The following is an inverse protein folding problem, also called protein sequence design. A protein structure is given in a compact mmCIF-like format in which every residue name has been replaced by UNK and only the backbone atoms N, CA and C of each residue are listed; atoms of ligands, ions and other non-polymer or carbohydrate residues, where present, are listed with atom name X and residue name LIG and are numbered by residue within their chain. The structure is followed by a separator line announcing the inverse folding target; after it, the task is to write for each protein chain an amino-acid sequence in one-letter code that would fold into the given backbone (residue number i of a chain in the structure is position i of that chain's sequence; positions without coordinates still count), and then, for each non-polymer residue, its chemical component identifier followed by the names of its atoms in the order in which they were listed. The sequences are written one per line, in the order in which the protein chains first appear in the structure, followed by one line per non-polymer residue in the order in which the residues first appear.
data_IF_708570845667
#
_entry.id   IF_708570845667
#
_cell.length_a   1.000
_cell.length_b   1.000
_cell.length_c   1.000
_cell.angle_alpha   90.00
_cell.angle_beta   90.00
_cell.angle_gamma   90.00
#
_symmetry.space_group_name_H-M   'P 1'
#
loop_
_entity.id
_entity.type
_entity.pdbx_description
1 polymer ?
#
# COMPACT_ATOMS: atom_id res chain seq x y z
N UNK A 1 -58.09 8.34 -45.92
CA UNK A 1 -57.47 7.50 -44.75
C UNK A 1 -55.78 7.06 -44.83
N UNK A 2 -55.95 7.18 -45.86
CA UNK A 2 -54.03 6.15 -46.40
C UNK A 2 -53.13 6.91 -46.01
N UNK A 3 -53.27 8.19 -46.14
CA UNK A 3 -52.04 9.24 -46.34
C UNK A 3 -52.11 10.00 -44.37
N UNK A 4 -52.85 9.98 -43.81
CA UNK A 4 -52.86 9.90 -42.14
C UNK A 4 -52.23 8.27 -41.47
N UNK A 5 -52.47 7.52 -42.17
CA UNK A 5 -51.70 6.20 -41.68
C UNK A 5 -50.02 6.51 -41.80
N UNK A 6 -49.87 7.08 -42.84
CA UNK A 6 -48.20 7.05 -43.53
C UNK A 6 -47.75 7.47 -42.33
N UNK A 7 -48.17 8.77 -41.97
CA UNK A 7 -47.92 10.59 -41.30
C UNK A 7 -47.91 9.74 -40.05
N UNK A 8 -48.20 8.37 -39.36
CA UNK A 8 -48.67 8.10 -37.97
C UNK A 8 -47.24 7.11 -38.10
N UNK A 9 -46.97 6.14 -38.80
CA UNK A 9 -46.07 5.15 -39.56
C UNK A 9 -44.46 6.18 -39.12
N UNK A 10 -44.13 7.11 -39.93
CA UNK A 10 -43.36 8.34 -40.01
C UNK A 10 -43.10 8.40 -38.84
N UNK A 11 -43.95 9.01 -37.59
CA UNK A 11 -43.79 9.62 -36.64
C UNK A 11 -43.25 8.90 -35.67
N UNK A 12 -43.75 7.37 -35.80
CA UNK A 12 -43.17 6.55 -35.04
C UNK A 12 -41.85 5.94 -35.44
N UNK A 13 -41.40 5.81 -36.15
CA UNK A 13 -39.87 5.32 -36.90
C UNK A 13 -38.93 6.69 -36.19
N UNK A 14 -39.23 7.96 -36.83
CA UNK A 14 -38.82 9.28 -35.86
C UNK A 14 -38.57 8.93 -34.81
N UNK A 15 -39.39 8.52 -33.71
CA UNK A 15 -39.34 8.55 -31.85
C UNK A 15 -38.28 7.21 -31.95
N UNK A 16 -38.33 6.24 -32.44
CA UNK A 16 -37.76 4.89 -32.61
C UNK A 16 -36.35 5.37 -32.71
N UNK A 17 -36.14 6.10 -33.76
CA UNK A 17 -34.61 6.70 -33.99
C UNK A 17 -33.98 7.46 -32.85
N UNK A 18 -34.85 8.42 -32.60
CA UNK A 18 -34.27 8.88 -31.19
C UNK A 18 -33.86 8.61 -30.42
N UNK A 19 -34.56 7.60 -29.67
CA UNK A 19 -34.35 6.87 -28.18
C UNK A 19 -32.63 6.23 -28.27
N UNK A 20 -32.39 5.96 -29.50
CA UNK A 20 -31.05 5.28 -29.25
C UNK A 20 -29.63 5.36 -29.92
N UNK A 21 -29.07 7.12 -29.88
CA UNK A 21 -28.24 7.27 -29.46
C UNK A 21 -27.14 7.19 -28.52
N UNK A 22 -25.77 7.28 -28.09
CA UNK A 22 -25.15 6.38 -27.44
C UNK A 22 -24.72 6.58 -26.25
N UNK A 23 -25.67 6.69 -25.36
CA UNK A 23 -24.85 6.52 -24.07
C UNK A 23 -23.95 5.73 -23.57
N UNK A 24 -23.44 4.55 -24.17
CA UNK A 24 -22.64 4.21 -24.17
C UNK A 24 -21.24 4.40 -24.18
N UNK A 25 -20.93 5.41 -25.20
CA UNK A 25 -19.87 5.79 -25.87
C UNK A 25 -19.39 7.22 -24.88
N UNK A 26 -20.48 7.58 -24.47
CA UNK A 26 -19.85 8.73 -23.33
C UNK A 26 -19.42 7.99 -22.27
N UNK A 27 -20.32 6.87 -22.38
CA UNK A 27 -19.25 6.49 -19.97
C UNK A 27 -18.12 5.74 -20.69
N UNK A 28 -17.65 4.99 -22.07
CA UNK A 28 -16.45 4.57 -22.05
C UNK A 28 -15.57 5.52 -22.53
N UNK A 29 -15.93 6.47 -23.23
CA UNK A 29 -14.76 7.76 -22.94
C UNK A 29 -14.23 8.32 -21.89
N UNK A 30 -15.26 8.41 -20.95
CA UNK A 30 -15.09 8.97 -19.84
C UNK A 30 -14.15 8.14 -18.61
N UNK A 31 -14.57 6.72 -18.98
CA UNK A 31 -13.82 5.51 -18.18
C UNK A 31 -12.31 5.40 -18.62
N UNK A 32 -11.96 5.71 -20.09
CA UNK A 32 -10.65 5.52 -20.43
C UNK A 32 -9.51 6.65 -19.85
N UNK A 33 -10.08 7.57 -19.89
CA UNK A 33 -9.60 8.96 -19.41
C UNK A 33 -9.37 8.88 -18.11
N UNK A 34 -10.21 7.97 -16.91
CA UNK A 34 -10.11 8.37 -15.54
C UNK A 34 -9.31 7.24 -15.21
N UNK A 35 -9.31 6.26 -16.10
CA UNK A 35 -7.65 5.15 -16.31
C UNK A 35 -6.87 5.80 -16.23
N UNK A 36 -6.49 6.67 -16.69
CA UNK A 36 -4.87 7.22 -17.02
C UNK A 36 -4.89 8.73 -15.93
N UNK A 37 -5.33 8.75 -15.04
CA UNK A 37 -5.13 9.73 -14.09
C UNK A 37 -4.32 8.33 -12.61
N UNK A 38 -2.95 9.44 -12.33
CA UNK A 38 -2.66 9.26 -11.04
C UNK A 38 -3.39 8.95 -9.59
N UNK A 39 -4.47 10.01 -9.79
CA UNK A 39 -4.85 10.00 -8.46
C UNK A 39 -6.58 9.51 -9.14
N UNK A 40 -7.09 8.54 -8.89
CA UNK A 40 -8.16 8.03 -8.96
C UNK A 40 -9.03 8.62 -7.80
N UNK A 41 -10.38 8.52 -8.19
CA UNK A 41 -11.14 8.54 -6.44
C UNK A 41 -11.11 7.38 -5.93
N UNK A 42 -10.90 6.92 -4.45
CA UNK A 42 -11.24 6.10 -3.99
C UNK A 42 -12.55 5.27 -4.02
N UNK A 43 -13.13 4.03 -4.24
CA UNK A 43 -14.50 3.46 -3.93
C UNK A 43 -14.35 3.15 -2.21
N UNK A 44 -15.71 3.13 -1.76
CA UNK A 44 -15.57 2.93 -0.72
C UNK A 44 -15.31 1.03 -0.18
N UNK A 45 -15.60 0.42 -1.38
CA UNK A 45 -15.07 -0.92 -1.19
C UNK A 45 -13.39 -0.82 -1.35
N UNK A 46 -12.39 -0.37 -1.96
CA UNK A 46 -11.18 -0.13 -1.74
C UNK A 46 -10.57 0.22 -0.87
N UNK A 47 -11.33 1.49 0.27
CA UNK A 47 -10.49 1.42 1.54
C UNK A 47 -11.53 0.59 2.70
N UNK A 48 -12.17 -0.21 2.54
CA UNK A 48 -12.78 -1.15 3.51
C UNK A 48 -11.36 -2.44 3.30
N UNK A 49 -11.44 -2.72 1.48
CA UNK A 49 -10.15 -3.58 1.47
C UNK A 49 -9.07 -3.63 2.43
N UNK A 50 -7.96 -2.31 1.76
CA UNK A 50 -6.80 -1.33 2.35
C UNK A 50 -6.94 -1.42 4.06
N UNK A 51 -8.00 -1.12 4.68
CA UNK A 51 -8.34 -1.73 6.14
C UNK A 51 -8.04 -2.73 7.14
N UNK A 52 -8.80 -3.37 5.76
CA UNK A 52 -9.19 -5.11 6.19
C UNK A 52 -7.25 -5.32 6.16
N UNK A 53 -6.22 -4.96 5.50
CA UNK A 53 -5.20 -5.53 4.74
C UNK A 53 -4.24 -4.76 6.07
N UNK A 54 -4.52 -3.94 6.68
CA UNK A 54 -3.89 -2.68 8.06
C UNK A 54 -4.09 -3.60 8.85
N UNK A 55 -5.37 -3.93 9.86
CA UNK A 55 -5.45 -4.60 10.41
C UNK A 55 -5.21 -5.78 10.31
N UNK A 56 -4.57 -6.71 9.63
CA UNK A 56 -3.94 -8.05 9.32
C UNK A 56 -2.48 -7.76 9.77
N UNK A 57 -2.10 -6.85 9.13
CA UNK A 57 -0.67 -6.34 9.46
C UNK A 57 -0.74 -5.75 11.11
N UNK A 58 -1.32 -5.21 11.52
CA UNK A 58 -1.51 -5.12 13.15
C UNK A 58 -1.40 -6.47 13.91
N UNK A 59 -2.08 -7.34 13.40
CA UNK A 59 -3.20 -8.27 14.41
C UNK A 59 -1.52 -9.81 14.13
N UNK A 60 -1.20 -9.58 13.13
CA UNK A 60 0.62 -10.29 12.76
C UNK A 60 1.56 -9.69 13.11
N UNK A 61 1.74 -8.45 13.75
CA UNK A 61 2.56 -7.98 14.20
C UNK A 61 2.45 -7.77 15.60
N UNK A 62 1.74 -7.95 16.46
CA UNK A 62 1.75 -8.58 17.92
C UNK A 62 2.97 -9.34 18.47
N UNK A 63 3.16 -9.83 17.35
CA UNK A 63 5.09 -10.97 18.15
C UNK A 63 5.72 -9.53 18.45
N UNK A 64 5.10 -8.54 17.95
CA UNK A 64 6.53 -6.95 18.73
C UNK A 64 6.93 -7.34 19.74
N UNK A 65 5.94 -7.92 20.80
CA UNK A 65 6.84 -7.70 22.75
C UNK A 65 8.30 -8.72 22.40
N UNK A 66 7.51 -9.97 22.27
CA UNK A 66 8.01 -11.34 22.05
C UNK A 66 9.92 -10.78 21.73
N UNK A 67 9.82 -10.16 20.60
CA UNK A 67 11.24 -10.21 18.93
C UNK A 67 11.74 -9.10 20.53
N UNK A 68 10.92 -7.91 20.77
CA UNK A 68 11.91 -6.81 21.03
C UNK A 68 12.51 -6.65 22.20
N UNK A 69 12.42 -7.82 23.21
CA UNK A 69 13.54 -7.95 24.00
C UNK A 69 15.08 -8.16 24.13
N UNK A 70 15.52 -9.01 22.59
CA UNK A 70 16.44 -9.46 21.68
C UNK A 70 17.08 -8.11 21.85
N UNK A 71 18.28 -8.07 22.12
CA UNK A 71 18.90 -6.91 22.04
C UNK A 71 19.62 -7.01 20.90
N UNK A 72 19.21 -7.07 19.38
CA UNK A 72 20.24 -7.06 18.58
C UNK A 72 19.48 -6.09 17.46
N UNK A 73 20.37 -5.16 16.75
CA UNK A 73 20.22 -4.11 16.18
C UNK A 73 19.17 -4.18 14.99
N UNK A 74 17.76 -4.28 14.93
CA UNK A 74 17.12 -4.36 13.87
C UNK A 74 16.35 -5.69 13.52
N UNK A 75 16.30 -6.64 14.75
CA UNK A 75 15.95 -7.92 14.67
C UNK A 75 14.49 -7.95 14.36
N UNK A 76 13.58 -6.72 15.52
CA UNK A 76 12.50 -6.80 15.04
C UNK A 76 11.94 -6.43 13.69
N UNK A 77 12.93 -5.37 12.92
CA UNK A 77 12.52 -5.32 11.56
C UNK A 77 12.47 -6.35 10.30
N UNK A 78 13.86 -7.63 10.68
CA UNK A 78 13.38 -8.46 10.04
C UNK A 78 12.55 -9.77 10.18
N UNK A 79 11.94 -9.55 11.63
CA UNK A 79 11.18 -10.53 12.43
C UNK A 79 9.54 -9.69 11.53
N UNK A 80 9.72 -8.35 11.73
CA UNK A 80 8.44 -8.17 10.84
C UNK A 80 8.10 -7.96 9.39
N UNK A 81 9.02 -7.53 8.88
CA UNK A 81 9.99 -7.16 7.42
C UNK A 81 8.65 -8.30 6.67
N UNK A 82 8.74 -9.81 6.62
CA UNK A 82 7.57 -10.42 5.81
C UNK A 82 6.53 -9.83 5.61
N UNK A 83 5.78 -9.74 6.44
CA UNK A 83 4.36 -9.80 6.80
C UNK A 83 4.56 -8.09 6.24
N UNK A 84 4.71 -7.30 6.70
CA UNK A 84 5.31 -5.77 6.48
C UNK A 84 5.26 -5.34 4.98
N UNK A 85 5.91 -6.47 3.92
CA UNK A 85 5.67 -6.29 2.60
C UNK A 85 4.98 -7.28 2.12
N UNK A 86 4.44 -8.40 2.49
CA UNK A 86 2.72 -8.66 2.10
C UNK A 86 1.77 -8.33 1.82
N UNK A 87 1.04 -8.09 3.52
CA UNK A 87 0.29 -7.32 3.22
C UNK A 87 0.02 -5.93 2.22
N UNK A 88 1.03 -5.08 2.25
CA UNK A 88 0.83 -3.99 1.63
C UNK A 88 0.97 -4.50 -0.22
N UNK A 89 1.47 -5.31 -0.30
CA UNK A 89 1.96 -5.30 -1.96
C UNK A 89 0.34 -6.07 -2.23
N UNK A 90 -0.27 -6.81 -1.26
CA UNK A 90 -1.60 -7.48 -1.96
C UNK A 90 -2.50 -6.46 -1.92
N UNK A 91 -2.36 -5.34 -1.00
CA UNK A 91 -3.29 -4.20 -0.55
C UNK A 91 -3.29 -3.49 -2.08
N UNK A 92 -2.24 -3.35 -2.56
CA UNK A 92 -1.54 -2.36 -4.09
C UNK A 92 -2.08 -3.01 -4.97
N UNK A 93 -1.82 -4.56 -4.92
CA UNK A 93 -1.74 -4.67 -6.22
C UNK A 93 -3.69 -5.51 -6.58
N UNK A 94 -4.62 -4.87 -5.68
CA UNK A 94 -6.08 -4.77 -5.45
C UNK A 94 -6.38 -3.31 -5.94
N UNK A 95 -5.90 -2.41 -5.39
CA UNK A 95 -6.29 -1.10 -5.28
C UNK A 95 -5.73 -0.49 -6.56
N UNK A 96 -4.49 -0.66 -6.88
CA UNK A 96 -3.73 -0.18 -7.81
C UNK A 96 -4.10 1.45 -8.00
N UNK A 97 -3.80 2.24 -7.14
CA UNK A 97 -4.43 3.69 -6.77
C UNK A 97 -2.97 4.40 -6.14
N UNK A 98 -2.29 5.57 -6.38
CA UNK A 98 -1.46 6.19 -5.56
C UNK A 98 -2.55 6.51 -4.80
N UNK A 99 -1.31 6.36 -3.15
CA UNK A 99 -2.20 6.84 -2.37
C UNK A 99 -2.16 5.59 -1.29
N UNK A 100 -2.24 4.36 -1.77
CA UNK A 100 -2.87 2.76 -0.89
C UNK A 100 -2.22 2.35 0.00
N UNK A 101 -0.61 2.95 -0.51
CA UNK A 101 0.49 2.32 0.85
C UNK A 101 0.65 3.18 2.52
N UNK A 102 0.13 4.72 1.42
CA UNK A 102 0.15 5.78 2.97
C UNK A 102 -1.26 5.52 3.50
N UNK A 103 -2.69 5.20 2.98
CA UNK A 103 -3.33 4.97 3.31
C UNK A 103 -3.81 3.81 4.40
N UNK A 104 -3.03 3.10 4.19
CA UNK A 104 -2.75 1.32 5.33
C UNK A 104 -1.72 2.29 6.61
N UNK A 105 -0.67 2.81 6.03
CA UNK A 105 0.26 3.34 7.06
C UNK A 105 -0.23 4.29 8.00
N UNK A 106 -1.30 5.18 7.51
CA UNK A 106 -2.06 6.05 8.37
C UNK A 106 -3.08 4.80 9.36
N UNK A 107 -3.58 4.03 8.73
CA UNK A 107 -4.49 2.92 9.67
C UNK A 107 -3.65 2.38 10.34
N UNK A 108 -2.76 1.78 10.18
CA UNK A 108 -1.34 1.23 11.04
C UNK A 108 -0.99 2.28 12.49
N UNK A 109 -0.85 3.53 11.73
CA UNK A 109 -0.11 4.39 12.31
C UNK A 109 -0.68 5.07 13.79
N UNK A 110 -2.44 5.16 13.45
CA UNK A 110 -3.11 5.36 14.42
C UNK A 110 -3.09 4.53 15.43
N UNK A 111 -2.97 3.38 15.09
CA UNK A 111 -2.65 2.34 16.23
C UNK A 111 -1.22 2.32 16.97
N UNK A 112 -0.48 2.26 16.44
CA UNK A 112 0.55 2.37 16.72
C UNK A 112 1.27 3.81 17.44
N UNK A 113 0.37 5.45 17.46
CA UNK A 113 1.10 6.52 18.13
C UNK A 113 0.76 5.96 19.90
N UNK A 114 -0.46 4.70 20.29
CA UNK A 114 -0.52 4.44 21.77
C UNK A 114 0.45 3.96 22.30
N UNK A 115 1.30 3.28 21.17
CA UNK A 115 2.98 2.42 21.69
C UNK A 115 3.88 3.40 21.64
N UNK A 116 4.22 4.15 20.58
CA UNK A 116 5.04 5.58 20.62
C UNK A 116 4.95 6.00 19.36
N UNK A 117 4.76 7.36 19.55
CA UNK A 117 4.66 8.55 18.83
C UNK A 117 5.58 8.53 17.51
N UNK A 118 6.89 8.22 18.23
CA UNK A 118 8.21 7.82 17.22
C UNK A 118 7.58 6.92 16.12
N UNK A 119 7.56 6.15 16.59
CA UNK A 119 7.45 4.93 15.15
C UNK A 119 5.74 5.29 13.78
N UNK A 120 4.75 6.02 15.22
CA UNK A 120 3.71 6.38 13.86
C UNK A 120 4.82 7.48 12.78
N UNK A 121 5.27 7.95 13.28
CA UNK A 121 6.05 9.54 12.67
C UNK A 121 6.80 8.63 11.16
N UNK A 122 7.51 7.73 12.27
CA UNK A 122 8.85 7.16 10.94
C UNK A 122 7.86 6.46 9.94
N UNK A 123 6.83 5.16 10.64
CA UNK A 123 6.04 4.55 9.43
C UNK A 123 4.94 5.48 8.29
N UNK A 124 4.60 6.39 8.60
CA UNK A 124 4.32 7.18 7.84
C UNK A 124 5.51 7.90 6.98
N UNK A 125 6.30 8.68 7.32
CA UNK A 125 7.46 9.18 6.67
C UNK A 125 8.02 8.18 5.49
N UNK A 126 8.07 7.19 6.11
CA UNK A 126 8.55 6.23 5.09
C UNK A 126 7.40 5.53 3.84
N UNK A 127 6.23 5.56 4.19
CA UNK A 127 5.09 5.29 3.31
C UNK A 127 5.46 6.46 2.34
N UNK A 128 5.33 7.76 2.58
CA UNK A 128 5.47 9.26 1.50
C UNK A 128 7.01 8.95 0.70
N UNK A 129 8.42 8.22 1.57
CA UNK A 129 8.98 7.95 0.67
C UNK A 129 9.14 6.78 -0.47
N UNK A 130 8.43 5.99 0.07
CA UNK A 130 8.16 4.60 -0.70
C UNK A 130 7.23 5.10 -1.97
N UNK A 131 5.95 5.47 -1.59
CA UNK A 131 5.45 5.90 -2.73
C UNK A 131 5.62 7.07 -3.62
N UNK A 132 6.56 8.12 -3.33
CA UNK A 132 7.30 9.49 -4.12
C UNK A 132 7.96 8.66 -5.23
N UNK A 133 9.17 7.46 -4.28
CA UNK A 133 9.85 6.84 -5.48
C UNK A 133 9.08 5.78 -5.88
N UNK A 134 8.59 4.75 -5.76
CA UNK A 134 7.51 4.31 -6.94
C UNK A 134 6.97 4.90 -7.57
N UNK A 135 6.26 6.32 -7.78
CA UNK A 135 5.73 7.17 -8.47
C UNK A 135 7.00 8.16 -9.85
N UNK A 136 7.87 8.10 -8.93
CA UNK A 136 9.12 8.53 -10.31
C UNK A 136 9.86 7.52 -10.73
N UNK A 137 9.77 6.49 -10.37
CA UNK A 137 10.52 5.31 -11.42
C UNK A 137 9.39 4.45 -12.22
N UNK A 138 8.73 4.37 -11.61
CA UNK A 138 7.43 3.62 -12.36
C UNK A 138 5.85 4.22 -13.32
N UNK A 139 5.83 5.50 -13.08
CA UNK A 139 5.35 6.71 -13.08
C UNK A 139 3.14 6.00 -13.51
N UNK A 140 3.39 4.63 -12.96
CA UNK A 140 1.83 4.16 -13.29
C UNK A 140 2.03 3.23 -12.07
N UNK A 141 0.64 3.02 -11.09
CA UNK A 141 0.30 2.28 -10.31
C UNK A 141 -0.15 0.67 -11.01
N UNK A 142 0.10 0.42 -11.93
CA UNK A 142 -0.62 -0.55 -13.06
C UNK A 142 0.49 -1.56 -13.15
N UNK A 143 1.54 -1.31 -13.13
CA UNK A 143 2.62 -2.72 -13.23
C UNK A 143 2.61 -3.34 -12.00
N UNK A 144 2.71 -4.34 -11.33
CA UNK A 144 2.66 -5.45 -10.17
C UNK A 144 4.05 -5.19 -10.13
N UNK A 145 5.19 -4.97 -10.99
CA UNK A 145 6.51 -4.27 -10.46
C UNK A 145 6.25 -3.35 -9.52
N UNK A 146 5.70 -1.73 -9.72
CA UNK A 146 5.15 -0.69 -8.94
C UNK A 146 5.13 -1.46 -7.64
N UNK A 147 4.43 -2.03 -7.25
CA UNK A 147 4.11 -2.78 -6.00
C UNK A 147 5.09 -3.49 -5.35
N UNK A 148 5.37 -4.23 -5.96
CA UNK A 148 6.56 -5.17 -5.03
C UNK A 148 7.67 -4.13 -5.04
N UNK A 149 8.17 -3.01 -5.66
CA UNK A 149 8.93 -2.56 -5.03
C UNK A 149 8.85 -1.63 -3.89
N UNK A 150 7.22 -1.00 -4.33
CA UNK A 150 6.59 -0.01 -2.57
C UNK A 150 6.69 -0.88 -2.09
N UNK A 151 6.49 -2.03 -1.62
CA UNK A 151 6.27 -3.24 -0.67
C UNK A 151 7.84 -3.00 -0.21
N UNK A 152 8.93 -3.52 -0.76
CA UNK A 152 10.17 -3.63 -0.73
C UNK A 152 11.09 -2.72 -0.16
N UNK A 153 10.60 -1.21 -0.55
CA UNK A 153 11.01 -0.30 0.37
C UNK A 153 10.91 0.34 1.22
N UNK A 154 9.49 0.22 1.53
CA UNK A 154 8.49 0.69 2.70
C UNK A 154 9.33 0.64 4.15
N UNK A 155 9.41 -0.81 3.94
CA UNK A 155 9.54 -1.25 5.48
C UNK A 155 11.15 -0.80 6.12
N UNK A 156 12.00 -1.11 5.02
CA UNK A 156 13.65 -1.07 5.55
C UNK A 156 13.85 0.36 5.26
N UNK A 157 13.26 1.60 4.69
CA UNK A 157 13.17 2.25 4.96
C UNK A 157 13.13 3.08 6.25
N UNK A 158 12.30 2.22 7.32
CA UNK A 158 12.00 2.82 8.92
C UNK A 158 13.86 2.58 9.61
N UNK A 159 14.69 1.45 9.47
CA UNK A 159 15.87 1.72 10.04
C UNK A 159 16.65 2.79 10.06
N UNK A 160 17.16 3.29 8.93
CA UNK A 160 17.82 4.35 8.58
C UNK A 160 16.78 5.18 9.48
N UNK A 161 15.71 5.96 9.56
CA UNK A 161 14.96 6.21 10.65
C UNK A 161 15.31 6.83 11.77
N UNK A 162 15.34 5.21 12.42
CA UNK A 162 15.21 4.83 13.81
C UNK A 162 16.72 5.03 14.21
N UNK A 163 18.20 4.57 13.21
CA UNK A 163 18.98 4.67 13.71
C UNK A 163 19.31 6.11 13.74
N UNK A 164 19.06 6.87 12.77
CA UNK A 164 18.70 8.80 13.32
C UNK A 164 18.31 8.88 14.46
N UNK A 165 17.05 8.71 14.62
CA UNK A 165 16.73 9.02 15.77
C UNK A 165 17.38 8.43 17.01
N UNK A 166 17.48 7.44 17.44
CA UNK A 166 18.18 7.43 18.41
C UNK A 166 19.76 7.42 19.04
N UNK A 167 20.51 7.69 17.62
CA UNK A 167 22.14 8.40 17.76
C UNK A 167 21.81 9.58 17.56
N UNK A 168 21.00 10.49 17.19
CA UNK A 168 20.99 12.06 16.94
C UNK A 168 20.17 12.68 17.81
N UNK A 169 18.68 12.08 17.81
CA UNK A 169 18.03 13.14 18.18
C UNK A 169 17.73 12.59 19.88
N UNK A 170 17.82 11.55 20.28
CA UNK A 170 17.10 10.62 21.74
C UNK A 170 18.50 11.15 22.31
N UNK A 171 17.90 12.12 23.38
CA UNK A 171 18.94 12.38 24.32
C UNK A 171 18.36 11.58 25.34
N UNK A 172 18.89 10.82 25.43
CA UNK A 172 18.89 9.60 27.09
C UNK A 172 19.00 10.13 28.35
N UNK A 173 16.55 10.17 28.34
CA UNK A 173 16.65 10.49 29.88
C UNK A 173 15.81 9.20 30.34
N UNK A 174 15.46 7.79 30.29
CA UNK A 174 14.80 6.78 30.22
C UNK A 174 15.58 6.16 30.16
N UNK A 175 15.36 4.56 31.21
CA UNK A 175 15.76 3.53 31.36
C UNK A 175 14.82 2.81 30.39
N UNK A 176 14.31 2.84 29.64
CA UNK A 176 13.51 2.72 28.44
C UNK A 176 14.16 1.60 27.56
N UNK A 177 13.98 0.29 28.49
CA UNK A 177 14.12 -1.28 27.76
C UNK A 177 15.28 -1.56 26.49
N UNK A 178 15.31 -2.96 26.76
CA UNK A 178 16.89 -3.73 25.39
C UNK A 178 16.38 -3.05 24.35
N UNK A 179 14.89 -2.97 23.58
CA UNK A 179 15.14 -2.75 22.10
C UNK A 179 15.71 -0.74 22.01
N UNK A 180 15.49 -0.41 22.97
CA UNK A 180 16.24 1.22 22.18
C UNK A 180 17.88 1.40 22.53
N UNK A 181 18.74 0.17 23.51
CA UNK A 181 19.54 0.13 23.64
C UNK A 181 20.07 -0.47 22.45
N UNK A 182 19.83 -1.46 21.64
CA UNK A 182 20.38 -2.07 20.09
C UNK A 182 20.40 -0.86 19.34
N UNK A 183 19.82 -0.18 19.31
CA UNK A 183 20.30 1.12 18.19
C UNK A 183 21.53 1.96 18.73
N UNK A 184 21.58 2.25 20.04
CA UNK A 184 22.43 3.12 20.43
C UNK A 184 23.54 2.66 20.36
N UNK A 185 25.03 3.10 19.91
CA UNK A 185 25.82 2.97 19.71
C UNK A 185 26.05 1.61 18.69
N UNK A 186 25.43 1.28 17.97
CA UNK A 186 25.31 -0.16 17.26
C UNK A 186 26.63 0.09 16.25
N UNK A 187 27.14 -0.90 16.08
CA UNK A 187 27.84 -1.18 15.36
C UNK A 187 28.07 -0.71 13.59
N UNK A 188 28.22 -0.06 13.09
CA UNK A 188 28.18 0.32 11.35
C UNK A 188 27.88 -0.96 10.98
N UNK A 189 28.83 -1.51 11.03
CA UNK A 189 28.96 -3.24 10.02
C UNK A 189 27.89 -4.32 10.59
N UNK A 190 27.60 -3.98 11.81
CA UNK A 190 26.26 -4.73 12.34
C UNK A 190 24.80 -4.16 11.57
N UNK A 191 24.96 -2.43 11.68
CA UNK A 191 24.10 -1.68 11.31
C UNK A 191 23.86 -2.40 9.51
N UNK A 192 24.72 -1.90 8.79
CA UNK A 192 24.57 -2.53 7.59
C UNK A 192 24.42 -4.28 7.29
N UNK A 193 24.98 -4.93 7.92
CA UNK A 193 24.62 -6.08 7.56
C UNK A 193 23.01 -6.52 8.00
N UNK A 194 22.60 -6.15 8.80
CA UNK A 194 21.15 -6.22 9.77
C UNK A 194 20.49 -5.31 8.36
N UNK A 195 20.69 -4.12 7.61
CA UNK A 195 19.94 -3.58 6.89
C UNK A 195 19.70 -4.64 5.19
N UNK A 196 20.79 -5.24 5.06
CA UNK A 196 20.50 -5.97 3.88
C UNK A 196 19.62 -7.36 4.08
N UNK A 197 19.75 -7.94 5.44
CA UNK A 197 19.03 -8.84 5.66
C UNK A 197 17.47 -8.58 5.95
N UNK A 198 17.13 -7.09 6.17
CA UNK A 198 15.92 -6.80 6.24
C UNK A 198 15.70 -6.45 5.17
N UNK A 199 16.19 -5.81 3.87
CA UNK A 199 15.63 -5.77 2.55
C UNK A 199 15.34 -7.15 1.64
N UNK A 200 16.37 -8.22 2.13
CA UNK A 200 16.13 -9.51 1.61
C UNK A 200 14.87 -10.17 1.95
N UNK A 201 14.50 -9.96 3.21
CA UNK A 201 13.58 -10.71 4.10
C UNK A 201 12.29 -9.79 2.88
N UNK A 202 12.19 -8.59 3.12
CA UNK A 202 11.04 -7.61 2.56
C UNK A 202 11.01 -7.77 1.25
N UNK A 203 11.99 -8.15 0.15
CA UNK A 203 11.82 -8.86 -0.96
C UNK A 203 11.05 -9.97 -1.02
N UNK A 204 11.71 -10.81 -0.40
CA UNK A 204 10.66 -12.19 -0.41
C UNK A 204 9.28 -11.88 0.20
N UNK A 205 9.06 -11.12 1.21
CA UNK A 205 7.72 -11.07 1.31
C UNK A 205 6.70 -10.53 0.37
N UNK A 206 7.89 -9.08 -0.43
CA UNK A 206 6.70 -8.56 -1.74
C UNK A 206 6.44 -9.86 -2.49
N UNK A 207 7.60 -10.90 -2.54
CA UNK A 207 7.17 -11.18 -4.14
C UNK A 207 6.14 -12.90 -3.70
N UNK A 208 6.14 -12.83 -2.14
CA UNK A 208 5.20 -13.71 -1.79
C UNK A 208 3.83 -12.95 -1.82
N UNK A 209 3.48 -11.70 -1.44
CA UNK A 209 2.47 -11.47 -1.69
C UNK A 209 2.12 -11.04 -3.00
N UNK A 210 2.61 -10.35 -3.96
CA UNK A 210 2.71 -10.65 -5.37
C UNK A 210 2.06 -12.13 -5.79
N UNK A 211 2.67 -13.04 -5.51
CA UNK A 211 2.37 -14.62 -6.20
C UNK A 211 1.25 -14.68 -5.74
N UNK A 212 0.57 -14.38 -4.20
CA UNK A 212 -1.01 -14.48 -3.59
C UNK A 212 -1.97 -13.75 -4.53
N UNK A 213 -1.86 -12.30 -4.53
CA UNK A 213 -2.09 -11.31 -5.40
C UNK A 213 -3.00 -11.99 -6.93
N UNK A 214 -1.69 -12.41 -7.50
CA UNK A 214 -1.81 -13.18 -8.98
C UNK A 214 -2.95 -14.19 -8.94
N UNK A 215 -2.48 -15.35 -7.91
CA UNK A 215 -3.73 -16.54 -7.50
C UNK A 215 -4.94 -16.08 -7.48
N UNK A 216 -4.59 -14.65 -6.50
CA UNK A 216 -6.26 -14.53 -6.19
C UNK A 216 -7.17 -14.02 -6.96
N UNK A 217 -6.42 -13.13 -8.00
CA UNK A 217 -6.88 -12.76 -8.87
C UNK A 217 -7.41 -13.34 -10.37
N UNK A 218 -6.81 -14.94 -10.67
CA UNK A 218 -7.17 -16.19 -11.01
C UNK A 218 -8.66 -16.62 -10.68
N UNK A 219 -8.50 -16.91 -9.45
CA UNK A 219 -9.38 -17.42 -9.12
C UNK A 219 -11.13 -16.72 -8.56
N UNK A 220 -10.87 -15.21 -9.50
CA UNK A 220 -11.78 -14.58 -9.11
C UNK A 220 -12.07 -13.97 -8.16
N UNK A 221 -11.71 -14.01 -6.88
CA UNK A 221 -12.12 -13.39 -5.69
C UNK A 221 -11.83 -11.90 -5.73
N UNK A 222 -10.75 -11.74 -6.42
CA UNK A 222 -10.69 -10.10 -7.03
C UNK A 222 -10.43 -9.78 -8.46
N UNK A 223 -11.93 -9.07 -8.28
CA UNK A 223 -12.37 -8.83 -10.21
C UNK A 223 -11.52 -7.88 -10.11
N UNK A 224 -10.91 -7.15 -11.76
CA UNK A 224 -10.77 -6.12 -12.34
C UNK A 224 -11.31 -5.12 -11.95
#
# INVERSE_FOLDING_TARGET
RDAAQALIDNTKEIEAGVTEAPASSAKEAGTADDENKLFRKYKIKDIVFLAIMAACMLGTGSIMPLVGNIPLFGIVQVCLGLQFSVFPVIGMMKVRKAGALLFMSVCCGVVLVFMSTVMFVCILLCAVIAEVLTGLIFRSYKRDGASLFAGTVFFPCTLPFLYIYYNFLYTSQADDGTAVSAFIGADPAVAIGMSIAVVSVCFIGALVGMIISRELRKSGVIKK
#
